data_IF_689033963036
#
_entry.id   IF_689033963036
#
_cell.length_a   1.000
_cell.length_b   1.000
_cell.length_c   1.000
_cell.angle_alpha   90.00
_cell.angle_beta   90.00
_cell.angle_gamma   90.00
#
_symmetry.space_group_name_H-M   'P 1'
#
loop_
_entity.id
_entity.type
_entity.pdbx_description
1 polymer ?
#
# COMPACT_ATOMS: atom_id res chain seq x y z
N UNK A 1 -1.76 13.56 7.53
CA UNK A 1 -1.18 13.13 8.29
C UNK A 1 -2.18 11.96 9.26
N UNK A 2 -1.36 10.82 9.65
CA UNK A 2 -1.97 10.29 10.23
C UNK A 2 -1.22 9.88 11.65
N UNK A 3 -2.19 9.75 12.52
CA UNK A 3 -1.77 9.55 13.97
C UNK A 3 -2.38 8.70 14.68
N UNK A 4 -1.67 8.24 15.93
CA UNK A 4 -2.30 7.28 16.84
C UNK A 4 -3.00 8.10 18.14
N UNK A 5 -4.06 7.92 18.32
CA UNK A 5 -5.33 8.11 19.10
C UNK A 5 -5.66 7.17 20.47
N UNK A 6 -4.50 6.03 20.50
CA UNK A 6 -4.38 5.17 21.39
C UNK A 6 -3.84 5.60 22.55
N UNK A 7 -3.78 4.01 23.46
CA UNK A 7 -2.86 3.81 24.62
C UNK A 7 -1.55 4.44 24.07
N UNK A 8 -1.07 4.36 22.84
CA UNK A 8 0.68 4.58 22.60
C UNK A 8 0.88 5.84 22.42
N UNK A 9 -0.64 6.61 21.82
CA UNK A 9 -0.32 7.91 21.37
C UNK A 9 0.66 8.84 22.10
N UNK A 10 0.49 8.73 23.19
CA UNK A 10 1.81 9.71 24.04
C UNK A 10 3.31 9.22 23.99
N UNK A 11 3.04 7.65 23.73
CA UNK A 11 4.51 7.15 24.28
C UNK A 11 5.39 6.91 22.53
N UNK A 12 5.97 8.44 22.45
CA UNK A 12 7.16 8.08 21.46
C UNK A 12 8.72 7.02 21.95
N UNK A 13 8.82 6.41 21.18
CA UNK A 13 8.99 6.14 20.17
C UNK A 13 7.94 4.96 19.86
N UNK A 14 7.08 4.56 20.37
CA UNK A 14 6.24 3.45 20.38
C UNK A 14 4.63 3.06 19.70
N UNK A 15 4.72 4.33 19.63
CA UNK A 15 3.18 4.71 18.90
C UNK A 15 3.96 4.97 17.68
N UNK A 16 4.66 5.98 16.98
CA UNK A 16 5.38 5.87 15.38
C UNK A 16 5.96 4.70 15.10
N UNK A 17 6.59 3.89 16.04
CA UNK A 17 7.10 2.51 14.91
C UNK A 17 5.66 1.21 14.97
N UNK A 18 4.56 1.57 15.91
CA UNK A 18 3.54 0.80 15.56
C UNK A 18 2.49 1.02 14.09
N UNK A 19 2.38 2.64 13.86
CA UNK A 19 2.33 2.91 12.72
C UNK A 19 3.03 2.36 11.80
N UNK A 20 4.31 2.50 11.54
CA UNK A 20 5.40 1.78 10.27
C UNK A 20 4.98 0.84 10.56
N UNK A 21 4.77 0.02 11.62
CA UNK A 21 4.43 -1.54 11.30
C UNK A 21 2.73 -1.88 10.16
N UNK A 22 1.74 -0.89 10.68
CA UNK A 22 0.54 -1.15 10.96
C UNK A 22 0.95 -0.68 8.70
N UNK A 23 1.34 0.05 8.69
CA UNK A 23 2.00 0.49 6.70
C UNK A 23 2.73 -0.54 6.22
N UNK A 24 3.44 -1.14 7.18
CA UNK A 24 4.23 -3.03 6.23
C UNK A 24 2.80 -3.74 6.56
N UNK A 25 2.21 -3.78 7.25
CA UNK A 25 1.02 -4.91 7.08
C UNK A 25 0.31 -4.54 6.04
N UNK A 26 -0.08 -3.21 5.56
CA UNK A 26 -0.47 -3.37 4.05
C UNK A 26 0.08 -3.43 2.63
N UNK A 27 1.32 -3.38 3.10
CA UNK A 27 2.59 -3.46 2.16
C UNK A 27 2.38 -5.23 1.96
N UNK A 28 2.12 -6.16 3.41
CA UNK A 28 2.56 -7.15 3.25
C UNK A 28 0.62 -7.92 2.77
N UNK A 29 -0.66 -7.04 2.85
CA UNK A 29 -1.72 -7.60 2.14
C UNK A 29 -1.53 -7.30 1.11
N UNK A 30 -1.07 -6.32 0.44
CA UNK A 30 -0.88 -5.81 -1.01
C UNK A 30 -0.14 -7.14 -1.89
N UNK A 31 0.95 -7.46 -1.23
CA UNK A 31 1.90 -8.85 -2.02
C UNK A 31 1.42 -9.65 -1.69
N UNK A 32 0.75 -10.12 -0.73
CA UNK A 32 -0.09 -11.53 -0.92
C UNK A 32 -1.29 -11.75 -1.73
N UNK A 33 -1.50 -10.36 -1.75
CA UNK A 33 -3.28 -10.59 -3.05
C UNK A 33 -2.70 -10.74 -4.26
N UNK A 34 -1.30 -10.22 -4.40
CA UNK A 34 -0.44 -10.09 -5.60
C UNK A 34 -0.08 -11.80 -6.50
N UNK A 35 0.26 -12.36 -4.68
CA UNK A 35 0.63 -13.81 -5.49
C UNK A 35 0.08 -14.40 -5.54
N UNK A 36 -1.00 -14.37 -4.99
CA UNK A 36 -2.50 -15.04 -4.81
C UNK A 36 -3.09 -15.36 -6.45
N UNK A 37 -3.08 -13.62 -7.04
CA UNK A 37 -3.53 -13.71 -8.69
C UNK A 37 -2.17 -14.41 -9.36
N UNK A 38 -0.79 -14.24 -9.11
CA UNK A 38 -0.01 -15.11 -9.42
C UNK A 38 0.28 -16.52 -9.78
N UNK A 39 -0.33 -17.50 -8.78
CA UNK A 39 -0.19 -18.09 -8.67
C UNK A 39 -1.63 -19.09 -8.99
N UNK A 40 -2.63 -18.22 -9.11
CA UNK A 40 -3.55 -18.85 -9.91
C UNK A 40 -3.68 -18.73 -11.66
N UNK A 41 -2.93 -17.33 -12.11
CA UNK A 41 -2.35 -17.40 -13.32
C UNK A 41 -1.45 -18.65 -13.60
N UNK A 42 -0.78 -18.92 -12.19
CA UNK A 42 0.10 -20.39 -12.87
C UNK A 42 -0.68 -21.19 -13.14
N UNK A 43 -1.24 -22.16 -12.54
CA UNK A 43 -2.39 -23.05 -12.31
C UNK A 43 -2.96 -22.93 -12.70
N UNK A 44 -3.49 -21.96 -14.14
CA UNK A 44 -4.85 -22.03 -15.17
C UNK A 44 -4.54 -21.77 -16.54
N UNK A 45 -3.30 -20.88 -16.49
CA UNK A 45 -2.61 -21.05 -17.70
C UNK A 45 -1.23 -21.02 -18.09
N UNK A 46 -0.55 -21.74 -16.86
CA UNK A 46 0.98 -22.20 -17.66
C UNK A 46 1.30 -23.48 -16.56
N UNK A 47 0.50 -24.76 -17.15
CA UNK A 47 0.60 -26.36 -17.21
C UNK A 47 2.32 -26.58 -16.99
N UNK A 48 3.16 -25.42 -17.73
CA UNK A 48 4.54 -26.34 -17.48
C UNK A 48 5.58 -25.98 -16.18
N UNK A 49 4.99 -24.64 -16.00
CA UNK A 49 5.37 -24.07 -14.50
C UNK A 49 4.73 -24.71 -13.07
N UNK A 50 3.43 -25.68 -13.44
CA UNK A 50 3.40 -26.39 -11.97
C UNK A 50 4.59 -27.56 -11.44
N UNK A 51 5.63 -27.60 -11.61
CA UNK A 51 6.95 -28.73 -11.11
C UNK A 51 7.55 -27.72 -10.08
N UNK A 52 7.58 -25.88 -11.04
CA UNK A 52 8.23 -24.87 -9.70
C UNK A 52 7.13 -24.89 -8.42
N UNK A 53 6.12 -24.53 -8.45
CA UNK A 53 5.03 -24.65 -7.93
C UNK A 53 5.07 -25.98 -6.78
N UNK A 54 5.35 -26.83 -7.17
CA UNK A 54 4.79 -28.20 -6.24
C UNK A 54 6.29 -28.43 -5.53
N UNK A 55 7.68 -27.40 -5.86
CA UNK A 55 8.82 -27.58 -4.87
C UNK A 55 8.38 -26.72 -3.61
N UNK A 56 9.05 -27.81 -2.41
CA UNK A 56 8.31 -27.69 -0.84
C UNK A 56 9.31 -25.69 -0.79
N UNK A 57 10.35 -25.73 -1.62
CA UNK A 57 10.92 -24.13 -1.47
C UNK A 57 10.02 -22.79 -2.30
N UNK A 58 9.22 -23.08 -3.01
CA UNK A 58 8.58 -22.32 -3.29
C UNK A 58 7.17 -21.52 -2.36
N UNK A 59 6.80 -22.68 -1.64
CA UNK A 59 6.22 -21.78 -0.75
C UNK A 59 7.06 -20.74 0.70
N UNK A 60 8.03 -21.19 0.67
CA UNK A 60 8.81 -20.40 1.72
C UNK A 60 9.44 -19.12 0.79
N UNK A 61 9.69 -19.48 -0.39
CA UNK A 61 9.83 -18.08 -1.60
C UNK A 61 9.01 -17.46 -1.69
N UNK A 62 7.84 -17.87 -1.19
CA UNK A 62 6.44 -16.83 -1.25
C UNK A 62 6.25 -15.95 -0.40
N UNK A 63 7.00 -16.55 1.28
CA UNK A 63 6.47 -16.24 2.34
C UNK A 63 7.06 -15.07 2.47
N UNK A 64 8.49 -15.27 1.70
CA UNK A 64 10.05 -14.67 2.25
C UNK A 64 9.51 -13.29 0.72
N UNK A 65 9.07 -12.90 -0.07
CA UNK A 65 8.71 -12.15 -1.07
C UNK A 65 7.62 -11.23 -0.44
N UNK A 66 6.62 -11.58 0.29
CA UNK A 66 5.58 -10.91 0.98
C UNK A 66 6.45 -10.15 2.53
N UNK A 67 7.03 -10.94 3.00
CA UNK A 67 6.94 -10.29 4.04
C UNK A 67 8.72 -9.19 3.84
N UNK A 68 9.19 -9.23 2.59
CA UNK A 68 10.60 -8.48 2.35
C UNK A 68 9.50 -7.21 1.79
N UNK A 69 8.34 -7.76 0.98
CA UNK A 69 7.69 -6.29 0.52
C UNK A 69 7.02 -5.38 1.64
N UNK A 70 6.68 -5.72 2.99
CA UNK A 70 5.62 -5.25 3.47
C UNK A 70 6.87 -4.86 4.77
N UNK A 71 8.47 -5.04 4.66
CA UNK A 71 9.15 -4.57 5.18
C UNK A 71 9.90 -3.06 4.31
N UNK A 72 10.12 -3.34 3.48
CA UNK A 72 10.17 -2.49 2.43
C UNK A 72 8.80 -1.13 2.69
N UNK A 73 8.05 -1.59 2.85
CA UNK A 73 6.63 -0.64 3.13
C UNK A 73 6.93 -0.01 4.53
N UNK A 74 7.50 -0.65 5.58
CA UNK A 74 7.22 0.03 6.54
C UNK A 74 8.57 0.64 6.62
N UNK A 75 9.78 0.60 6.69
CA UNK A 75 11.31 1.00 6.24
C UNK A 75 11.55 2.30 5.47
N UNK A 76 10.52 2.36 4.64
CA UNK A 76 10.43 4.26 3.43
C UNK A 76 9.64 4.44 4.79
N UNK A 77 8.86 4.01 5.50
CA UNK A 77 7.40 4.97 6.34
C UNK A 77 8.34 5.38 7.38
N UNK A 78 9.32 4.82 7.89
CA UNK A 78 9.91 4.76 8.72
C UNK A 78 11.05 6.01 8.75
N UNK A 79 11.68 6.09 7.49
CA UNK A 79 13.20 6.43 7.00
C UNK A 79 12.15 7.55 6.60
N UNK A 80 11.25 7.88 5.67
CA UNK A 80 10.96 9.02 4.57
C UNK A 80 9.88 9.73 5.29
N UNK A 81 8.94 9.09 6.09
CA UNK A 81 8.07 9.60 6.34
C UNK A 81 8.15 10.22 8.15
N UNK A 82 9.30 9.92 8.74
CA UNK A 82 9.51 10.49 10.25
C UNK A 82 9.15 11.93 10.23
N UNK A 83 8.57 12.65 11.47
CA UNK A 83 8.85 14.07 11.63
C UNK A 83 9.38 15.04 11.91
N UNK A 84 10.31 15.67 10.98
CA UNK A 84 11.20 16.45 11.11
C UNK A 84 10.56 18.04 11.97
N UNK A 85 11.51 18.77 12.55
CA UNK A 85 11.47 20.41 13.20
C UNK A 85 10.53 21.79 11.70
N UNK A 86 10.79 21.43 10.82
CA UNK A 86 10.11 21.53 9.61
C UNK A 86 8.62 21.41 9.55
N UNK A 87 8.47 19.82 9.41
CA UNK A 87 6.78 19.75 9.78
C UNK A 87 6.59 19.94 11.09
N UNK A 88 7.40 20.15 12.05
CA UNK A 88 6.43 20.72 12.71
C UNK A 88 6.23 22.25 13.37
N UNK A 89 6.64 23.10 12.53
CA UNK A 89 6.56 24.21 12.10
C UNK A 89 5.60 24.55 11.68
N UNK A 90 5.57 23.61 10.29
CA UNK A 90 4.53 23.93 9.28
C UNK A 90 2.68 23.88 9.66
N UNK A 91 3.11 22.29 10.70
CA UNK A 91 1.84 21.62 10.91
C UNK A 91 1.28 22.21 12.21
N UNK A 92 1.99 22.40 13.21
CA UNK A 92 1.91 22.71 14.92
C UNK A 92 0.74 24.03 15.06
N UNK A 93 0.41 25.16 14.14
CA UNK A 93 -0.67 25.73 14.70
C UNK A 93 -1.94 25.21 14.11
N UNK A 94 -1.86 24.71 12.62
CA UNK A 94 -2.91 23.98 12.90
C UNK A 94 -3.64 22.85 13.28
N UNK A 95 -2.57 21.63 13.63
CA UNK A 95 -2.83 20.94 14.54
C UNK A 95 -3.58 21.55 16.06
N UNK A 96 -2.95 22.30 16.61
CA UNK A 96 -2.76 22.99 17.71
C UNK A 96 -4.53 23.41 18.11
N UNK A 97 -4.68 24.64 16.75
CA UNK A 97 -6.04 25.02 16.98
C UNK A 97 -7.22 23.41 16.55
N UNK A 98 -6.73 22.93 15.97
CA UNK A 98 -7.78 21.38 15.73
C UNK A 98 -7.67 20.61 16.41
N UNK A 99 -6.97 20.41 17.31
CA UNK A 99 -6.76 18.85 18.40
C UNK A 99 -6.62 19.55 19.71
N UNK A 100 -6.12 20.81 19.75
CA UNK A 100 -5.90 21.28 20.97
C UNK A 100 -4.53 21.01 22.05
N UNK A 101 -4.06 20.08 20.66
CA UNK A 101 -2.40 19.16 21.73
C UNK A 101 -1.68 19.99 20.89
N UNK A 102 -0.05 19.88 21.44
CA UNK A 102 1.03 20.57 20.46
C UNK A 102 1.16 18.71 19.75
N UNK A 103 1.27 19.00 18.90
CA UNK A 103 1.80 18.22 17.79
C UNK A 103 3.38 17.09 17.79
N UNK A 104 4.28 17.77 18.43
CA UNK A 104 5.08 17.01 19.29
C UNK A 104 4.74 16.07 20.37
N UNK A 105 3.64 16.18 20.98
CA UNK A 105 2.98 14.96 22.07
C UNK A 105 2.56 14.03 20.94
N UNK A 106 2.11 14.24 19.77
CA UNK A 106 1.31 12.74 19.26
C UNK A 106 2.50 11.97 18.45
N UNK A 107 2.48 10.72 18.58
CA UNK A 107 2.78 9.71 17.33
C UNK A 107 2.24 9.56 16.12
N UNK A 108 3.10 10.30 14.93
CA UNK A 108 2.24 10.28 13.55
C UNK A 108 3.25 10.03 12.54
N UNK A 109 2.97 9.74 11.07
CA UNK A 109 3.90 9.89 10.31
C UNK A 109 2.77 11.09 9.40
N UNK A 110 3.63 11.56 8.77
CA UNK A 110 3.04 12.83 7.39
C UNK A 110 3.73 12.76 5.97
N UNK A 111 3.35 12.61 5.41
CA UNK A 111 3.88 13.05 3.71
C UNK A 111 3.47 14.42 3.21
N UNK A 112 4.58 15.10 3.65
CA UNK A 112 4.79 16.54 3.39
C UNK A 112 6.12 16.46 2.61
N UNK A 113 5.47 17.32 1.09
CA UNK A 113 6.36 17.18 -0.27
C UNK A 113 7.25 18.18 -0.34
N UNK A 114 6.12 19.30 -0.21
CA UNK A 114 6.47 20.55 -0.15
C UNK A 114 5.66 21.81 0.31
N UNK A 115 6.47 23.11 0.48
CA UNK A 115 5.98 24.41 1.39
C UNK A 115 6.23 25.28 0.24
N UNK A 116 5.01 26.26 -0.08
CA UNK A 116 4.89 27.30 -0.28
C UNK A 116 5.40 28.25 0.71
N UNK A 117 6.57 29.15 0.81
CA UNK A 117 6.34 30.21 1.31
C UNK A 117 6.89 31.94 0.18
N UNK A 118 6.91 32.34 0.21
CA UNK A 118 7.02 33.94 -0.34
C UNK A 118 6.89 33.61 -1.34
N UNK A 119 5.68 32.98 -2.19
CA UNK A 119 5.84 32.52 -3.78
C UNK A 119 7.12 31.34 -4.11
N UNK A 120 7.86 30.99 -3.24
CA UNK A 120 8.83 29.73 -3.58
C UNK A 120 8.45 28.40 -2.94
N UNK A 121 8.23 27.78 -3.95
CA UNK A 121 8.66 25.98 -3.66
C UNK A 121 9.60 25.70 -3.20
N UNK A 122 8.91 25.28 -1.78
CA UNK A 122 10.60 24.16 -1.07
C UNK A 122 10.12 22.86 -1.47
N UNK A 123 10.99 21.80 -2.02
CA UNK A 123 10.71 20.49 -1.91
C UNK A 123 11.86 19.96 -0.90
N UNK A 124 10.61 19.01 -0.09
CA UNK A 124 11.45 18.36 0.56
C UNK A 124 11.36 17.03 -0.09
N UNK A 125 12.77 17.04 0.10
CA UNK A 125 13.48 15.52 -1.32
C UNK A 125 13.24 14.06 -0.49
N UNK A 126 13.70 13.80 0.95
CA UNK A 126 13.13 12.51 1.98
C UNK A 126 11.70 11.86 1.48
N UNK A 127 10.41 13.04 2.33
CA UNK A 127 9.66 12.61 1.71
C UNK A 127 9.09 12.38 0.36
N UNK A 128 9.48 12.98 -0.78
CA UNK A 128 9.11 12.89 -2.00
C UNK A 128 9.52 11.96 -2.63
N UNK A 129 11.20 11.42 -2.29
CA UNK A 129 11.62 9.85 -2.30
C UNK A 129 10.51 8.93 -2.18
N UNK A 130 10.58 8.82 -0.28
CA UNK A 130 9.46 7.72 -0.34
C UNK A 130 8.15 7.55 -0.82
N UNK A 131 7.25 8.97 -1.09
CA UNK A 131 6.07 8.48 -1.98
C UNK A 131 6.33 8.19 -3.02
N UNK A 132 7.06 8.51 -3.96
CA UNK A 132 7.10 7.98 -5.41
C UNK A 132 7.74 6.49 -5.28
N UNK A 133 8.28 6.11 -4.16
CA UNK A 133 8.79 4.64 -4.25
C UNK A 133 7.36 3.52 -3.59
N UNK A 134 6.20 4.46 -2.57
CA UNK A 134 4.97 3.41 -2.60
C UNK A 134 4.58 3.59 -3.49
N UNK A 135 4.38 4.55 -4.51
CA UNK A 135 3.52 4.59 -5.86
C UNK A 135 3.55 3.38 -6.73
N UNK A 136 5.37 3.73 -6.93
CA UNK A 136 5.68 2.69 -7.52
C UNK A 136 5.58 1.04 -7.23
N UNK A 137 5.70 1.05 -6.23
CA UNK A 137 5.64 -0.39 -5.10
C UNK A 137 4.06 -0.86 -5.73
N UNK A 138 3.30 0.38 -5.30
CA UNK A 138 1.47 0.09 -5.48
C UNK A 138 0.95 -0.38 -6.91
N UNK A 139 2.15 0.62 -8.02
CA UNK A 139 1.49 0.52 -9.23
C UNK A 139 1.55 -0.81 -9.70
N UNK A 140 3.17 -1.16 -9.51
CA UNK A 140 3.26 -2.44 -10.03
C UNK A 140 2.92 -3.48 -9.44
N UNK A 141 2.11 -3.52 -8.04
CA UNK A 141 1.59 -4.71 -7.71
C UNK A 141 0.23 -4.48 -8.53
N UNK A 142 -0.31 -3.77 -8.85
CA UNK A 142 -2.06 -3.98 -8.78
C UNK A 142 -1.64 -3.79 -10.42
N UNK A 143 -0.85 -3.61 -11.23
CA UNK A 143 -0.75 -3.88 -13.05
C UNK A 143 -0.39 -5.46 -13.04
N UNK A 144 0.36 -6.19 -11.90
CA UNK A 144 0.63 -7.31 -11.91
C UNK A 144 -0.69 -8.28 -11.95
N UNK A 145 -1.56 -7.60 -10.72
CA UNK A 145 -2.90 -8.48 -10.37
C UNK A 145 -3.87 -8.14 -11.86
N UNK A 146 -3.68 -7.52 -12.38
CA UNK A 146 -4.85 -6.98 -13.33
C UNK A 146 -4.32 -7.86 -14.68
N UNK A 147 -2.93 -7.87 -15.15
CA UNK A 147 -2.49 -8.73 -15.76
C UNK A 147 -3.01 -10.16 -16.00
N UNK A 148 -2.78 -10.70 -14.85
CA UNK A 148 -3.27 -11.97 -14.33
C UNK A 148 -4.43 -12.48 -14.36
N UNK A 149 -5.58 -11.49 -13.80
CA UNK A 149 -6.49 -11.42 -14.08
C UNK A 149 -6.84 -11.54 -15.28
N UNK A 150 -6.63 -10.88 -16.65
CA UNK A 150 -6.68 -10.45 -17.98
C UNK A 150 -6.91 -11.58 -18.16
N UNK A 151 -5.28 -12.46 -18.55
CA UNK A 151 -4.93 -13.49 -18.80
C UNK A 151 -5.77 -14.72 -18.17
N UNK A 152 -6.10 -14.69 -17.27
CA UNK A 152 -6.96 -16.09 -16.22
C UNK A 152 -8.14 -15.97 -17.31
N UNK A 153 -8.88 -14.66 -17.43
CA UNK A 153 -10.30 -14.72 -17.97
C UNK A 153 -10.15 -15.27 -19.25
N UNK A 154 -9.01 -14.58 -20.06
CA UNK A 154 -8.82 -15.33 -21.69
C UNK A 154 -8.59 -16.49 -21.41
N UNK A 155 -7.83 -17.60 -20.81
CA UNK A 155 -7.61 -18.70 -20.69
C UNK A 155 -9.44 -19.38 -20.44
N UNK A 156 -10.13 -18.94 -19.32
CA UNK A 156 -10.81 -19.80 -18.91
C UNK A 156 -12.35 -19.77 -19.75
N UNK A 157 -11.87 -18.52 -20.78
CA UNK A 157 -12.95 -18.72 -22.24
C UNK A 157 -12.45 -19.66 -23.31
N UNK A 158 -11.22 -19.66 -23.37
CA UNK A 158 -10.77 -20.50 -24.79
C UNK A 158 -10.26 -22.07 -24.41
N UNK A 159 -10.32 -22.28 -23.08
CA UNK A 159 -9.89 -23.86 -22.52
C UNK A 159 -11.18 -24.44 -22.94
N UNK A 160 -10.85 -25.80 -23.01
CA UNK A 160 -11.64 -27.01 -23.04
C UNK A 160 -12.07 -27.86 -21.74
N UNK A 161 -12.92 -27.34 -20.83
CA UNK A 161 -13.05 -27.68 -19.61
C UNK A 161 -14.71 -28.05 -19.67
N UNK A 162 -14.89 -29.28 -18.79
CA UNK A 162 -16.28 -29.33 -18.40
C UNK A 162 -17.02 -27.90 -17.62
N UNK A 163 -17.96 -28.15 -17.89
CA UNK A 163 -18.84 -26.83 -17.68
C UNK A 163 -18.98 -26.62 -15.94
N UNK A 164 -19.05 -27.75 -15.16
CA UNK A 164 -18.72 -27.76 -13.62
C UNK A 164 -17.55 -27.30 -13.31
N UNK A 165 -16.31 -27.58 -13.96
CA UNK A 165 -14.99 -27.17 -14.33
C UNK A 165 -14.81 -25.56 -14.42
N UNK A 166 -15.15 -25.03 -15.30
CA UNK A 166 -15.45 -23.71 -15.98
C UNK A 166 -16.35 -22.81 -15.25
N UNK A 167 -17.61 -23.32 -14.35
CA UNK A 167 -18.10 -22.56 -13.22
C UNK A 167 -17.65 -22.23 -12.18
N UNK A 168 -17.06 -23.20 -11.85
CA UNK A 168 -16.49 -23.20 -10.22
C UNK A 168 -14.69 -22.22 -10.63
N UNK A 169 -14.16 -22.35 -11.23
CA UNK A 169 -12.76 -21.46 -11.86
C UNK A 169 -13.41 -19.81 -11.91
N UNK A 170 -14.68 -19.65 -12.65
CA UNK A 170 -15.14 -18.74 -12.56
C UNK A 170 -15.78 -18.05 -11.50
N UNK A 171 -16.19 -18.66 -10.48
CA UNK A 171 -16.42 -18.21 -9.13
C UNK A 171 -15.41 -17.79 -8.61
N UNK A 172 -14.37 -18.80 -8.55
CA UNK A 172 -13.40 -18.36 -8.09
C UNK A 172 -12.49 -17.32 -8.18
N UNK A 173 -12.12 -17.24 -9.71
CA UNK A 173 -11.88 -15.62 -10.09
C UNK A 173 -12.77 -14.20 -9.56
N UNK A 174 -13.71 -14.68 -9.87
CA UNK A 174 -14.68 -13.23 -9.14
C UNK A 174 -14.57 -13.28 -7.82
N UNK A 175 -14.60 -14.11 -6.57
CA UNK A 175 -14.20 -13.94 -5.63
C UNK A 175 -12.54 -13.20 -5.38
N UNK A 176 -11.73 -13.78 -6.11
CA UNK A 176 -10.79 -13.41 -6.31
C UNK A 176 -10.86 -12.09 -6.39
N UNK A 177 -11.34 -11.54 -7.63
CA UNK A 177 -11.02 -9.86 -8.06
C UNK A 177 -11.84 -8.72 -7.17
N UNK A 178 -13.33 -9.61 -6.30
CA UNK A 178 -13.56 -8.61 -5.19
C UNK A 178 -12.86 -8.50 -4.01
N UNK A 179 -11.96 -9.54 -3.62
CA UNK A 179 -11.30 -9.60 -3.13
C UNK A 179 -9.70 -8.12 -3.34
N UNK A 180 -9.76 -8.40 -4.20
CA UNK A 180 -8.76 -7.31 -4.56
C UNK A 180 -9.45 -5.51 -4.73
N UNK A 181 -11.03 -5.58 -5.52
CA UNK A 181 -11.35 -4.24 -5.28
C UNK A 181 -11.60 -4.09 -4.38
N UNK A 182 -12.66 -4.81 -2.94
CA UNK A 182 -13.10 -4.09 -1.85
C UNK A 182 -11.45 -3.52 -1.14
N UNK A 183 -10.43 -3.78 -1.10
CA UNK A 183 -9.61 -3.18 -0.03
C UNK A 183 -8.93 -2.03 -1.54
N UNK A 184 -9.20 -2.00 -2.31
CA UNK A 184 -8.62 -0.87 -2.98
C UNK A 184 -9.93 0.42 -3.40
N UNK A 185 -11.16 -0.16 -3.08
CA UNK A 185 -11.89 1.14 -3.08
C UNK A 185 -11.78 1.74 -1.79
N UNK A 186 -11.95 0.95 -0.91
CA UNK A 186 -11.91 1.32 0.44
C UNK A 186 -10.96 2.15 1.34
N UNK A 187 -9.70 1.54 0.89
CA UNK A 187 -8.28 1.93 1.38
C UNK A 187 -7.32 2.51 0.51
N UNK A 188 -7.05 2.31 -0.91
CA UNK A 188 -5.92 2.52 -1.42
C UNK A 188 -6.14 4.03 -2.78
N UNK A 189 -7.53 3.87 -2.85
CA UNK A 189 -8.10 4.97 -3.69
C UNK A 189 -8.12 6.46 -2.66
N UNK A 190 -8.94 6.18 -1.63
CA UNK A 190 -8.78 7.43 -0.40
C UNK A 190 -7.36 7.99 -0.38
N UNK A 191 -6.43 6.63 -0.13
CA UNK A 191 -5.12 7.50 -0.02
C UNK A 191 -4.43 8.15 -1.29
N UNK A 192 -4.64 7.58 -2.30
CA UNK A 192 -4.42 8.15 -3.92
C UNK A 192 -4.68 9.48 -3.94
N UNK A 193 -5.93 9.53 -3.57
CA UNK A 193 -6.75 10.99 -3.80
C UNK A 193 -6.01 11.71 -2.66
N UNK A 194 -5.76 11.84 -1.10
CA UNK A 194 -5.54 12.23 -0.62
C UNK A 194 -3.86 12.43 -0.96
N UNK A 195 -2.85 12.17 -1.27
CA UNK A 195 -1.51 12.59 -1.80
C UNK A 195 -1.76 13.31 -3.17
N UNK A 196 -2.56 12.65 -4.08
CA UNK A 196 -3.03 14.04 -5.16
C UNK A 196 -3.16 15.16 -4.70
N UNK A 197 -4.14 15.27 -3.75
CA UNK A 197 -4.68 16.56 -3.48
C UNK A 197 -3.23 17.27 -2.29
N UNK A 198 -2.52 16.47 -1.97
CA UNK A 198 -1.15 17.12 -1.29
C UNK A 198 -0.19 17.73 -2.67
N UNK A 199 -0.08 16.97 -3.51
CA UNK A 199 0.73 17.23 -4.54
C UNK A 199 0.49 18.42 -5.00
N UNK A 200 -0.78 18.61 -5.32
CA UNK A 200 -1.56 19.68 -6.04
C UNK A 200 -1.98 21.41 -5.32
N UNK A 201 -1.47 20.64 -3.92
CA UNK A 201 -1.66 21.90 -3.07
C UNK A 201 -3.25 22.88 -3.13
N UNK A 202 -3.82 22.05 -3.17
CA UNK A 202 -5.18 22.23 -2.53
C UNK A 202 -5.34 22.64 -0.99
N UNK A 203 -5.92 23.58 -0.47
CA UNK A 203 -6.25 23.99 0.67
C UNK A 203 -7.13 23.34 0.98
N UNK A 204 -6.72 22.93 2.47
CA UNK A 204 -7.74 22.39 3.60
C UNK A 204 -9.17 22.50 3.33
N UNK A 205 -10.01 21.53 2.91
CA UNK A 205 -11.52 21.91 3.23
C UNK A 205 -11.95 22.32 4.47
N UNK A 206 -12.61 23.91 4.28
CA UNK A 206 -12.53 24.48 5.72
C UNK A 206 -13.72 24.33 6.64
#
# INVERSE_FOLDING_TARGET
MAYSHGFLNQLQPWGFLSLCFFIGMYGMNTALLTMHFIYRYIVLCRSNLHPILKRKSSGACCVISVVTWGFFYGFITFYCFCANEDFYRYAGPSVLETLGEDIRNLSFFCVFTYEVILNITIMYWHPTIGLFLIVVMMTTSFSVMVVCAIKMHRTLRKASMSQKSRALQTQLLKALVVQAVVPFLMSYLPRFLMFFFVIMGYPPFK
#
